data_IF_792984807971
#
_entry.id   IF_792984807971
#
_cell.length_a   1.000
_cell.length_b   1.000
_cell.length_c   1.000
_cell.angle_alpha   90.00
_cell.angle_beta   90.00
_cell.angle_gamma   90.00
#
_symmetry.space_group_name_H-M   'P 1'
#
loop_
_entity.id
_entity.type
_entity.pdbx_description
1 polymer ?
#
# COMPACT_ATOMS: atom_id res chain seq x y z
N UNK A 1 -8.75 -22.76 -42.68
CA UNK A 1 -9.09 -21.42 -41.36
C UNK A 1 -10.38 -21.42 -40.60
N UNK A 2 -11.15 -22.67 -40.70
CA UNK A 2 -12.51 -22.65 -39.47
C UNK A 2 -11.77 -23.52 -38.31
N UNK A 3 -10.71 -23.90 -38.37
CA UNK A 3 -10.00 -24.53 -36.90
C UNK A 3 -9.30 -23.55 -36.30
N UNK A 4 -8.24 -22.22 -36.72
CA UNK A 4 -7.72 -21.44 -36.28
C UNK A 4 -8.45 -20.44 -35.34
N UNK A 5 -9.94 -20.20 -36.04
CA UNK A 5 -10.86 -19.02 -35.34
C UNK A 5 -11.47 -19.63 -33.84
N UNK A 6 -11.74 -21.09 -33.95
CA UNK A 6 -12.25 -21.86 -32.67
C UNK A 6 -11.33 -21.79 -31.87
N UNK A 7 -10.20 -21.90 -32.08
CA UNK A 7 -9.00 -21.80 -30.87
C UNK A 7 -8.94 -20.30 -30.23
N UNK A 8 -8.80 -19.56 -31.52
CA UNK A 8 -8.54 -18.10 -30.95
C UNK A 8 -9.48 -17.29 -30.19
N UNK A 9 -11.25 -17.80 -30.28
CA UNK A 9 -12.35 -17.65 -29.65
C UNK A 9 -12.41 -18.45 -28.46
N UNK A 10 -11.92 -19.49 -28.21
CA UNK A 10 -11.55 -20.16 -27.59
C UNK A 10 -10.79 -19.89 -26.23
N UNK A 11 -9.37 -19.20 -26.34
CA UNK A 11 -8.70 -18.30 -25.42
C UNK A 11 -9.57 -16.92 -25.02
N UNK A 12 -10.14 -16.18 -25.99
CA UNK A 12 -10.71 -14.83 -25.81
C UNK A 12 -11.24 -15.01 -24.60
N UNK A 13 -12.73 -16.41 -24.56
CA UNK A 13 -12.98 -16.79 -23.70
C UNK A 13 -13.01 -17.49 -22.46
N UNK A 14 -11.47 -17.67 -22.36
CA UNK A 14 -10.45 -18.02 -21.17
C UNK A 14 -9.91 -16.97 -20.28
N UNK A 15 -9.41 -16.13 -21.35
CA UNK A 15 -9.07 -14.71 -20.58
C UNK A 15 -10.00 -14.00 -20.11
N UNK A 16 -11.28 -13.85 -20.70
CA UNK A 16 -12.10 -13.22 -20.04
C UNK A 16 -13.11 -13.80 -18.41
N UNK A 17 -13.24 -15.53 -18.47
CA UNK A 17 -13.45 -16.05 -17.13
C UNK A 17 -12.35 -15.77 -16.23
N UNK A 18 -11.21 -15.36 -16.80
CA UNK A 18 -10.01 -15.14 -15.35
C UNK A 18 -9.75 -14.06 -14.51
N UNK A 19 -10.39 -12.96 -15.90
CA UNK A 19 -10.56 -11.40 -15.46
C UNK A 19 -11.93 -11.48 -14.68
N UNK A 20 -13.29 -11.76 -14.90
CA UNK A 20 -14.19 -11.65 -14.18
C UNK A 20 -13.96 -12.38 -12.67
N UNK A 21 -13.37 -13.05 -12.61
CA UNK A 21 -13.15 -13.96 -11.21
C UNK A 21 -12.55 -13.18 -10.06
N UNK A 22 -11.34 -12.38 -10.03
CA UNK A 22 -10.81 -11.85 -9.33
C UNK A 22 -12.21 -10.80 -7.98
N UNK A 23 -12.16 -11.46 -7.03
CA UNK A 23 -13.31 -11.01 -6.23
C UNK A 23 -12.58 -9.51 -5.64
N UNK A 24 -13.49 -8.21 -5.78
CA UNK A 24 -12.84 -6.88 -5.73
C UNK A 24 -12.32 -7.00 -4.99
N UNK A 25 -11.15 -6.13 -4.06
CA UNK A 25 -10.89 -5.71 -2.81
C UNK A 25 -11.80 -4.59 -2.33
N UNK A 26 -12.24 -5.16 -0.61
CA UNK A 26 -13.42 -4.67 -0.17
C UNK A 26 -12.91 -4.05 1.29
N UNK A 27 -13.99 -3.14 1.96
CA UNK A 27 -13.46 -2.75 3.18
C UNK A 27 -13.33 -4.14 4.33
N UNK A 28 -13.48 -4.94 4.39
CA UNK A 28 -13.39 -6.69 4.85
C UNK A 28 -11.56 -6.74 4.58
N UNK A 29 -11.50 -6.54 3.48
CA UNK A 29 -10.01 -7.03 3.19
C UNK A 29 -9.70 -6.16 3.77
N UNK A 30 -9.69 -4.88 3.83
CA UNK A 30 -8.89 -3.75 3.70
C UNK A 30 -8.42 -3.81 5.67
N UNK A 31 -10.16 -4.04 6.47
CA UNK A 31 -9.48 -4.26 7.61
C UNK A 31 -9.01 -5.69 8.34
N UNK A 32 -8.80 -6.82 7.46
CA UNK A 32 -8.23 -7.96 7.39
C UNK A 32 -6.77 -7.51 7.15
N UNK A 33 -6.25 -7.18 6.44
CA UNK A 33 -5.14 -6.40 6.02
C UNK A 33 -4.23 -5.61 7.07
N UNK A 34 -5.33 -4.75 7.48
CA UNK A 34 -4.69 -3.61 8.48
C UNK A 34 -4.60 -4.43 9.94
N UNK A 35 -5.18 -5.39 10.20
CA UNK A 35 -5.45 -6.52 11.50
C UNK A 35 -4.03 -7.01 11.42
N UNK A 36 -3.46 -7.21 9.99
CA UNK A 36 -2.10 -8.07 10.24
C UNK A 36 -0.87 -7.02 10.92
N UNK A 37 -1.21 -6.07 10.86
CA UNK A 37 0.19 -5.13 11.10
C UNK A 37 0.03 -5.21 13.10
N UNK A 38 0.81 -5.97 13.08
CA UNK A 38 0.94 -5.86 14.60
C UNK A 38 1.64 -5.11 15.42
N UNK A 39 1.27 -3.73 16.39
CA UNK A 39 2.16 -2.73 16.61
C UNK A 39 2.81 -3.06 17.61
N UNK A 40 3.98 -2.60 17.61
CA UNK A 40 5.34 -2.89 18.94
C UNK A 40 5.06 -2.07 19.74
N UNK A 41 4.24 -2.47 20.88
CA UNK A 41 3.97 -1.30 22.05
C UNK A 41 4.47 -1.39 23.39
N UNK A 42 5.72 -1.39 22.97
CA UNK A 42 7.20 -2.28 24.00
C UNK A 42 7.72 -0.34 24.54
N UNK A 43 9.23 -0.25 24.89
CA UNK A 43 9.71 0.58 25.70
C UNK A 43 9.18 2.36 25.21
N UNK A 44 8.49 2.86 24.28
CA UNK A 44 7.91 4.18 24.21
C UNK A 44 6.32 4.00 24.12
N UNK A 45 5.89 3.51 24.66
CA UNK A 45 4.14 3.04 24.37
C UNK A 45 3.21 2.19 25.36
N UNK A 46 2.48 2.97 26.11
CA UNK A 46 1.58 2.17 26.76
C UNK A 46 0.63 1.12 26.04
N UNK A 47 0.41 -0.31 26.76
CA UNK A 47 -1.08 -1.34 25.68
C UNK A 47 -1.82 -0.40 25.50
N UNK A 48 -2.31 1.28 26.32
CA UNK A 48 -3.78 1.66 26.06
C UNK A 48 -3.41 2.21 24.86
N UNK A 49 -2.36 3.33 24.91
CA UNK A 49 -2.30 4.18 23.92
C UNK A 49 -2.00 2.88 22.31
N UNK A 50 -1.39 2.06 22.34
CA UNK A 50 -1.11 1.17 21.35
C UNK A 50 -2.49 0.84 20.82
N UNK A 51 -3.52 0.06 21.75
CA UNK A 51 -4.46 -0.31 20.89
C UNK A 51 -5.66 0.52 20.77
N UNK A 52 -5.79 1.84 21.04
CA UNK A 52 -6.24 3.35 21.07
C UNK A 52 -5.51 3.28 19.74
N UNK A 53 -4.33 3.37 19.05
CA UNK A 53 -3.69 3.72 18.18
C UNK A 53 -3.79 2.33 17.12
N UNK A 54 -4.14 1.13 17.03
CA UNK A 54 -4.58 0.08 16.67
C UNK A 54 -6.00 0.37 15.83
N UNK A 55 -6.99 0.93 16.81
CA UNK A 55 -8.31 0.90 16.43
C UNK A 55 -8.36 2.02 15.19
N UNK A 56 -7.58 3.22 15.65
CA UNK A 56 -7.45 4.13 14.80
C UNK A 56 -6.99 3.96 13.11
N UNK A 57 -6.03 3.20 13.46
CA UNK A 57 -4.73 2.11 12.49
C UNK A 57 -6.02 1.67 11.27
N UNK A 58 -6.92 0.61 12.24
CA UNK A 58 -8.05 0.27 10.84
C UNK A 58 -8.73 1.11 10.27
N UNK A 59 -9.08 2.01 10.86
CA UNK A 59 -9.83 2.89 10.45
C UNK A 59 -9.56 3.75 9.15
N UNK A 60 -8.22 4.60 9.47
CA UNK A 60 -7.18 5.21 8.95
C UNK A 60 -6.85 4.43 7.76
N UNK A 61 -6.57 2.97 7.64
CA UNK A 61 -6.06 2.04 6.56
C UNK A 61 -7.25 2.05 5.57
N UNK A 62 -8.80 1.64 6.09
CA UNK A 62 -9.69 1.81 5.36
C UNK A 62 -10.35 3.02 4.24
N UNK A 63 -9.89 4.23 5.20
CA UNK A 63 -10.11 5.31 5.04
C UNK A 63 -9.52 5.76 3.60
N UNK A 64 -7.79 5.24 4.02
CA UNK A 64 -6.59 5.27 2.65
C UNK A 64 -7.19 4.72 1.66
N UNK A 65 -8.00 3.65 1.51
CA UNK A 65 -7.97 2.62 0.48
C UNK A 65 -9.32 3.03 -0.26
N UNK A 66 -10.15 3.65 0.49
CA UNK A 66 -11.23 5.09 0.05
C UNK A 66 -10.84 6.17 -0.87
N UNK A 67 -9.42 6.01 -0.65
CA UNK A 67 -9.01 7.24 -1.47
C UNK A 67 -8.92 8.57 -0.54
N UNK A 68 -8.98 8.27 0.95
CA UNK A 68 -8.89 9.16 1.81
C UNK A 68 -7.68 9.99 2.08
N UNK A 69 -7.10 11.55 1.68
CA UNK A 69 -5.60 11.74 1.61
C UNK A 69 -4.91 12.23 2.62
N UNK A 70 -6.07 12.54 4.14
CA UNK A 70 -5.41 12.87 5.59
C UNK A 70 -5.05 11.64 6.08
N UNK A 71 -5.66 10.38 5.73
CA UNK A 71 -5.49 9.23 6.25
C UNK A 71 -4.29 8.22 5.65
N UNK A 72 -4.60 8.74 4.22
CA UNK A 72 -3.24 8.31 3.71
C UNK A 72 -1.53 8.47 4.65
N UNK A 73 -2.13 9.52 4.77
CA UNK A 73 -1.02 10.28 5.93
C UNK A 73 -0.83 9.63 7.29
N UNK A 74 -2.01 9.50 7.74
CA UNK A 74 -1.88 8.83 9.84
C UNK A 74 -1.51 7.13 9.29
N UNK A 75 -1.88 6.52 8.38
CA UNK A 75 -1.29 5.15 8.11
C UNK A 75 0.00 4.86 7.97
N UNK A 76 0.57 5.90 6.96
CA UNK A 76 2.06 6.34 6.73
C UNK A 76 2.81 6.72 8.71
N UNK A 77 2.25 7.20 8.63
CA UNK A 77 2.90 7.68 10.51
C UNK A 77 3.10 6.59 11.71
N UNK A 78 1.44 6.01 11.28
CA UNK A 78 1.27 4.97 12.45
C UNK A 78 2.05 3.84 12.07
N UNK A 79 2.42 3.29 10.71
CA UNK A 79 3.73 2.30 10.15
C UNK A 79 4.84 2.55 10.30
N UNK A 80 5.42 3.88 10.62
CA UNK A 80 6.29 4.63 10.45
C UNK A 80 7.05 4.37 12.39
N UNK A 81 5.92 4.57 13.05
CA UNK A 81 5.78 4.94 14.26
C UNK A 81 5.69 3.65 15.45
N UNK A 82 4.84 2.29 14.82
CA UNK A 82 4.32 1.15 15.49
C UNK A 82 4.85 0.19 14.78
N UNK A 83 5.57 0.22 14.19
CA UNK A 83 6.44 -0.98 13.61
C UNK A 83 7.72 -1.23 13.42
N UNK A 84 8.29 -2.54 13.91
CA UNK A 84 9.45 -2.22 14.42
C UNK A 84 10.48 -2.31 12.33
N UNK A 85 11.32 -1.26 12.39
CA UNK A 85 12.33 -1.01 11.69
C UNK A 85 13.17 -2.31 11.23
N UNK A 86 12.75 -3.77 11.78
CA UNK A 86 13.43 -4.98 11.44
C UNK A 86 12.44 -5.43 10.11
N UNK A 87 11.12 -4.90 10.47
CA UNK A 87 10.15 -5.96 10.08
C UNK A 87 9.90 -5.68 8.23
N UNK A 88 10.86 -6.24 7.36
CA UNK A 88 10.76 -6.11 5.72
C UNK A 88 9.71 -5.38 5.58
N UNK A 89 8.39 -6.38 5.55
CA UNK A 89 7.11 -6.19 5.01
C UNK A 89 6.58 -5.05 5.38
N UNK A 90 6.83 -4.10 7.18
CA UNK A 90 5.87 -3.23 7.05
C UNK A 90 6.73 -2.02 6.66
N UNK A 91 7.88 -1.90 6.16
CA UNK A 91 8.87 -1.10 5.96
C UNK A 91 8.49 -0.32 4.45
N UNK A 92 8.32 -1.74 3.75
CA UNK A 92 7.85 -2.16 2.30
C UNK A 92 6.55 -0.98 2.16
N UNK A 93 5.31 -1.86 2.94
CA UNK A 93 3.91 -1.34 2.97
C UNK A 93 3.69 0.18 3.32
N UNK A 94 5.04 1.05 4.42
CA UNK A 94 5.09 2.11 4.99
C UNK A 94 5.53 3.00 3.45
N UNK A 95 6.64 2.40 2.75
CA UNK A 95 7.11 2.85 1.56
C UNK A 95 6.18 3.23 0.60
N UNK A 96 5.40 1.65 0.41
CA UNK A 96 4.37 1.80 -0.62
C UNK A 96 3.19 3.05 -0.62
N UNK A 97 2.71 3.36 1.15
CA UNK A 97 1.61 4.16 1.26
C UNK A 97 2.73 5.39 1.23
N UNK A 98 3.77 6.11 1.48
CA UNK A 98 4.29 7.16 0.80
C UNK A 98 4.63 7.77 -0.29
N UNK A 99 4.86 6.44 -1.49
CA UNK A 99 5.01 6.51 -2.59
C UNK A 99 3.76 7.21 -3.50
N UNK A 100 2.76 6.21 -2.81
CA UNK A 100 0.93 6.70 -2.82
C UNK A 100 0.24 7.70 -2.84
N UNK A 101 0.82 7.87 -1.47
CA UNK A 101 0.54 9.95 -1.15
C UNK A 101 1.57 10.63 -2.11
N UNK A 102 2.76 10.65 -2.19
CA UNK A 102 3.55 11.29 -2.81
C UNK A 102 2.79 11.34 -4.54
N UNK A 103 2.54 10.47 -4.96
CA UNK A 103 1.58 10.23 -6.56
C UNK A 103 0.63 11.01 -6.42
N UNK A 104 -0.21 10.84 -5.63
CA UNK A 104 -1.54 11.28 -5.56
C UNK A 104 -1.52 12.83 -5.26
N UNK A 105 -0.86 13.30 -4.23
CA UNK A 105 -1.44 14.40 -3.92
C UNK A 105 -0.71 15.99 -4.20
N UNK A 106 0.99 15.28 -4.87
CA UNK A 106 1.74 16.11 -6.03
C UNK A 106 1.91 16.34 -6.90
N UNK A 107 0.81 15.97 -7.58
CA UNK A 107 0.87 16.06 -9.49
C UNK A 107 2.55 15.84 -10.08
N UNK A 108 3.71 16.11 -9.22
CA UNK A 108 4.29 16.53 -9.65
C UNK A 108 5.68 15.89 -8.11
N UNK A 109 5.68 14.73 -8.29
CA UNK A 109 6.89 14.28 -7.54
C UNK A 109 8.31 15.17 -7.50
N UNK A 110 8.22 15.86 -6.18
CA UNK A 110 9.73 16.90 -5.91
C UNK A 110 10.81 15.65 -5.78
N UNK A 111 12.11 15.87 -6.44
CA UNK A 111 13.01 15.12 -6.26
C UNK A 111 13.34 14.26 -4.70
N UNK A 112 12.92 15.56 -4.04
CA UNK A 112 12.94 15.41 -2.31
C UNK A 112 12.13 15.00 -1.66
N UNK A 113 10.87 14.68 -2.13
CA UNK A 113 10.70 13.79 -0.96
C UNK A 113 10.35 12.34 -1.52
N UNK A 114 10.45 12.42 -3.35
CA UNK A 114 11.32 10.60 -3.15
C UNK A 114 12.28 10.31 -2.98
N UNK A 115 13.36 11.49 -2.52
CA UNK A 115 14.64 11.08 -2.24
C UNK A 115 14.20 10.66 -0.43
N UNK A 116 13.14 11.27 0.14
CA UNK A 116 12.96 10.78 1.80
C UNK A 116 12.55 9.86 1.79
N UNK A 117 11.49 9.31 0.71
CA UNK A 117 10.74 8.21 1.30
C UNK A 117 11.83 6.99 0.41
N UNK A 118 12.65 7.01 -0.39
CA UNK A 118 13.68 5.80 -0.81
C UNK A 118 15.07 6.03 0.66
N UNK A 119 15.46 7.17 0.94
CA UNK A 119 15.59 7.08 2.29
C UNK A 119 15.57 6.04 2.95
N UNK A 120 14.36 6.41 3.59
CA UNK A 120 13.45 5.31 4.80
C UNK A 120 13.35 3.79 4.40
N UNK A 121 13.36 3.96 3.14
CA UNK A 121 13.34 2.34 2.47
C UNK A 121 14.55 1.54 2.57
N UNK A 122 15.92 2.67 2.89
CA UNK A 122 17.28 2.14 2.95
C UNK A 122 17.29 0.50 2.91
N UNK A 123 16.69 0.16 4.31
CA UNK A 123 16.65 -1.51 4.45
C UNK A 123 16.48 -2.62 3.40
N UNK A 124 15.22 -2.02 2.46
CA UNK A 124 14.63 -2.64 1.81
C UNK A 124 15.69 -2.73 -0.23
N UNK A 125 16.31 -1.46 -0.13
CA UNK A 125 16.60 -0.84 -1.31
C UNK A 125 18.04 -1.03 -1.17
N UNK A 126 18.74 -1.10 -0.08
CA UNK A 126 20.27 -1.42 -0.01
C UNK A 126 21.02 -0.10 0.34
N UNK A 127 21.44 -0.07 0.92
CA UNK A 127 22.86 1.71 0.69
C UNK A 127 23.19 1.69 -0.34
N UNK A 128 22.39 2.73 -0.74
CA UNK A 128 23.10 2.89 -2.22
C UNK A 128 23.87 3.88 -2.96
N UNK A 129 25.09 4.00 -3.04
CA UNK A 129 26.31 4.87 -3.50
C UNK A 129 26.24 5.73 -4.59
N UNK A 130 24.66 5.54 -5.39
CA UNK A 130 24.93 5.94 -7.14
C UNK A 130 23.41 6.41 -7.22
N UNK A 131 23.11 7.34 -8.29
CA UNK A 131 22.66 8.36 -8.55
C UNK A 131 21.59 7.45 -9.53
N UNK A 132 21.29 5.50 -10.14
CA UNK A 132 20.57 4.88 -10.87
C UNK A 132 19.55 3.95 -9.91
N UNK A 133 19.13 4.43 -8.79
CA UNK A 133 18.59 4.08 -7.72
C UNK A 133 16.86 3.31 -7.99
N UNK A 134 16.69 4.38 -8.91
CA UNK A 134 14.81 3.88 -9.66
C UNK A 134 15.50 2.27 -10.26
N UNK A 135 16.35 1.45 -10.53
CA UNK A 135 16.38 0.45 -10.77
C UNK A 135 16.77 -0.78 -9.39
N UNK A 136 16.74 -0.02 -8.42
CA UNK A 136 17.21 -1.35 -7.53
C UNK A 136 15.97 -2.18 -6.94
N UNK A 137 16.21 -3.31 -7.05
CA UNK A 137 15.37 -4.57 -6.63
C UNK A 137 14.30 -4.13 -5.57
N UNK A 138 14.89 -3.70 -4.61
CA UNK A 138 13.81 -2.98 -3.60
C UNK A 138 12.85 -1.90 -3.60
N UNK A 139 13.19 -0.95 -4.71
CA UNK A 139 12.09 0.46 -5.66
C UNK A 139 11.32 -0.65 -6.39
N UNK A 140 11.47 -1.50 -6.77
CA UNK A 140 10.49 -2.03 -7.62
C UNK A 140 9.74 -2.63 -7.28
N UNK A 141 9.67 -3.73 -5.61
CA UNK A 141 9.40 -3.91 -4.65
C UNK A 141 8.59 -2.90 -4.17
N UNK A 142 8.35 -1.84 -3.80
CA UNK A 142 7.67 -0.64 -3.59
C UNK A 142 6.49 -0.06 -4.41
N UNK A 143 7.32 0.18 -5.81
CA UNK A 143 6.14 0.68 -6.90
C UNK A 143 5.42 -0.74 -7.29
N UNK A 144 5.40 -1.53 -6.96
CA UNK A 144 4.75 -2.22 -7.60
C UNK A 144 3.45 -2.77 -6.17
N UNK A 145 3.47 -2.79 -5.18
CA UNK A 145 3.02 -2.72 -3.86
C UNK A 145 1.89 -1.10 -4.02
N UNK A 146 2.42 -0.44 -4.77
CA UNK A 146 1.77 1.17 -4.73
C UNK A 146 1.07 0.97 -5.63
N UNK A 147 1.35 0.19 -6.98
CA UNK A 147 0.40 -0.04 -7.87
C UNK A 147 -0.74 -0.16 -7.60
N UNK A 148 -0.44 -1.35 -6.72
CA UNK A 148 -1.57 -2.96 -6.08
C UNK A 148 -2.71 -2.24 -5.42
N UNK A 149 -2.15 -0.83 -4.76
CA UNK A 149 -3.00 0.37 -3.50
C UNK A 149 -3.38 0.88 -4.51
N UNK A 150 -2.92 1.56 -5.67
CA UNK A 150 -3.78 2.75 -6.26
C UNK A 150 -4.98 1.74 -7.56
N UNK A 151 -4.45 0.71 -7.89
CA UNK A 151 -5.67 -0.26 -8.69
C UNK A 151 -6.93 -0.28 -7.52
N UNK A 152 -6.75 -0.67 -6.06
CA UNK A 152 -7.99 -0.74 -5.46
C UNK A 152 -8.60 0.41 -5.09
N UNK A 153 -7.63 1.83 -4.94
CA UNK A 153 -8.39 3.54 -4.66
C UNK A 153 -9.02 3.82 -6.13
N UNK A 154 -8.30 3.53 -7.61
CA UNK A 154 -8.93 4.06 -8.43
C UNK A 154 -10.48 2.58 -8.40
N UNK A 155 -10.97 1.65 -8.58
CA UNK A 155 -11.85 0.19 -8.29
C UNK A 155 -12.98 1.32 -7.20
N UNK A 156 -12.65 1.94 -6.34
CA UNK A 156 -13.63 2.77 -5.59
C UNK A 156 -14.53 1.65 -5.30
N UNK A 157 -13.32 0.11 -4.39
CA UNK A 157 -14.28 -0.80 -4.19
C UNK A 157 -14.69 -0.63 -2.20
N UNK A 158 -13.59 -0.22 -2.14
CA UNK A 158 -14.02 0.29 -0.39
C UNK A 158 -14.11 1.89 -0.02
N UNK A 159 -15.47 1.66 0.65
CA UNK A 159 -16.03 3.11 0.93
C UNK A 159 -15.53 3.36 2.36
N UNK A 160 -15.08 5.17 2.53
CA UNK A 160 -14.67 5.74 3.92
C UNK A 160 -16.10 5.44 4.77
N UNK A 161 -15.39 5.23 6.36
CA UNK A 161 -16.20 5.11 7.23
C UNK A 161 -15.86 6.60 8.19
N UNK A 162 -17.06 6.66 9.06
CA UNK A 162 -16.53 7.89 9.66
C UNK A 162 -16.30 7.85 10.99
N UNK A 163 -14.71 8.68 11.15
CA UNK A 163 -14.19 8.89 12.60
C UNK A 163 -15.41 8.68 13.92
N UNK A 164 -15.71 7.95 14.69
CA UNK A 164 -16.48 8.34 15.68
C UNK A 164 -15.60 9.56 16.31
N UNK A 165 -15.67 10.90 16.74
CA UNK A 165 -15.18 11.70 17.61
C UNK A 165 -15.27 11.31 18.84
#
# INVERSE_FOLDING_TARGET
MLKLVKTIFGCVALIYCVSASAKPFTNEDAINEAKTYVFYCGDTHTKSECAEARKNFIQDYQNAYAGDRPSMIKVTDALWEYRSRSDITSLLDASAWDYVYGVILSGTFSQKESLKAYKMATPITGKIKDADSRFSPGFRLIALRALDIMEVIKAHTVHAVDSDE
#
